data_IF_016086614848
#
_entry.id   IF_016086614848
#
_cell.length_a   1.000
_cell.length_b   1.000
_cell.length_c   1.000
_cell.angle_alpha   90.00
_cell.angle_beta   90.00
_cell.angle_gamma   90.00
#
_symmetry.space_group_name_H-M   'P 1'
#
loop_
_entity.id
_entity.type
_entity.pdbx_description
1 polymer ?
#
# COMPACT_ATOMS: atom_id res chain seq x y z
N UNK A 1 -10.99 0.29 -18.12
CA UNK A 1 -10.91 1.89 -16.81
C UNK A 1 -11.51 2.79 -18.42
N UNK A 2 -12.84 3.09 -17.87
CA UNK A 2 -13.24 4.42 -18.90
C UNK A 2 -12.89 5.79 -18.01
N UNK A 3 -13.15 6.09 -16.93
CA UNK A 3 -13.47 7.34 -16.47
C UNK A 3 -11.82 7.64 -15.61
N UNK A 4 -11.80 9.00 -14.91
CA UNK A 4 -10.63 8.91 -14.01
C UNK A 4 -11.10 8.03 -12.38
N UNK A 5 -12.28 8.58 -12.04
CA UNK A 5 -12.64 7.56 -10.83
C UNK A 5 -12.29 6.03 -10.87
N UNK A 6 -12.45 5.66 -12.03
CA UNK A 6 -11.80 3.88 -12.25
C UNK A 6 -10.70 3.70 -12.19
N UNK A 7 -9.52 4.93 -12.73
CA UNK A 7 -8.38 4.79 -12.76
C UNK A 7 -7.78 5.07 -10.99
N UNK A 8 -8.10 6.15 -10.59
CA UNK A 8 -8.04 6.13 -9.22
C UNK A 8 -8.32 4.93 -8.37
N UNK A 9 -9.62 3.91 -8.43
CA UNK A 9 -9.78 2.95 -7.60
C UNK A 9 -8.62 1.83 -8.44
N UNK A 10 -8.96 1.67 -9.38
CA UNK A 10 -7.20 0.59 -9.62
C UNK A 10 -6.21 0.67 -9.23
N UNK A 11 -5.67 1.78 -8.97
CA UNK A 11 -4.34 2.71 -7.92
C UNK A 11 -4.25 1.98 -6.93
N UNK A 12 -5.77 2.80 -6.33
CA UNK A 12 -5.61 2.54 -4.64
C UNK A 12 -5.57 1.02 -4.51
N UNK A 13 -6.38 0.20 -5.60
CA UNK A 13 -6.10 -1.20 -4.90
C UNK A 13 -4.86 -2.08 -5.35
N UNK A 14 -4.01 -1.66 -6.47
CA UNK A 14 -2.52 -1.77 -6.76
C UNK A 14 -1.58 -1.27 -5.23
N UNK A 15 -1.63 0.04 -4.97
CA UNK A 15 -1.05 0.15 -3.58
C UNK A 15 -1.74 -0.61 -2.41
N UNK A 16 -2.91 -0.54 -1.95
CA UNK A 16 -3.09 -1.59 -1.20
C UNK A 16 -2.35 -3.07 -1.59
N UNK A 17 -2.42 -4.34 -2.49
CA UNK A 17 -1.65 -4.79 -2.55
C UNK A 17 -0.38 -4.84 -2.24
N UNK A 18 0.50 -3.78 -3.17
CA UNK A 18 1.20 -3.90 -2.88
C UNK A 18 2.58 -3.32 -1.57
N UNK A 19 1.72 -2.21 -1.16
CA UNK A 19 2.12 -2.36 0.87
C UNK A 19 1.87 -3.94 1.27
N UNK A 20 0.56 -4.62 0.79
CA UNK A 20 0.63 -6.19 1.54
C UNK A 20 1.57 -6.89 1.33
N UNK A 21 2.08 -6.96 0.03
CA UNK A 21 2.92 -7.95 -0.50
C UNK A 21 4.61 -7.33 0.00
N UNK A 22 4.81 -6.69 -0.03
CA UNK A 22 5.70 -6.02 0.89
C UNK A 22 6.45 -6.72 2.21
N UNK A 23 5.38 -5.97 3.26
CA UNK A 23 5.11 -6.30 4.63
C UNK A 23 5.20 -8.11 4.70
N UNK A 24 4.23 -8.55 3.86
CA UNK A 24 4.30 -10.27 4.16
C UNK A 24 5.57 -10.78 3.57
N UNK A 25 6.79 -10.36 2.22
CA UNK A 25 7.77 -10.99 2.20
C UNK A 25 8.99 -10.92 3.39
N UNK A 26 8.59 -9.84 4.42
CA UNK A 26 9.66 -9.33 5.18
C UNK A 26 10.06 -10.40 5.88
N UNK A 27 9.39 -11.22 6.48
CA UNK A 27 9.70 -12.57 7.70
C UNK A 27 10.34 -13.51 6.89
N UNK A 28 10.57 -13.72 4.91
CA UNK A 28 10.95 -14.58 4.54
C UNK A 28 12.78 -14.01 3.69
N UNK A 29 12.97 -12.49 4.18
CA UNK A 29 13.93 -12.35 3.76
C UNK A 29 15.25 -12.16 4.58
N UNK A 30 16.13 -12.89 3.86
CA UNK A 30 17.56 -13.62 4.67
C UNK A 30 18.17 -12.47 5.18
N UNK A 31 18.24 -11.56 4.55
CA UNK A 31 18.89 -10.33 4.56
C UNK A 31 18.20 -9.08 5.03
N UNK A 32 18.76 -8.53 6.44
CA UNK A 32 18.44 -7.27 6.90
C UNK A 32 18.24 -6.34 6.26
N UNK A 33 18.98 -5.80 4.80
CA UNK A 33 19.04 -4.60 4.35
C UNK A 33 18.13 -4.87 2.65
N UNK A 34 17.75 -5.92 2.61
CA UNK A 34 16.45 -6.31 1.71
C UNK A 34 15.09 -6.12 2.70
N UNK A 35 15.61 -6.66 3.51
CA UNK A 35 14.32 -6.22 5.17
C UNK A 35 13.78 -5.09 4.93
N UNK A 36 14.90 -4.59 4.76
CA UNK A 36 14.90 -2.55 5.14
C UNK A 36 14.49 -2.09 4.03
N UNK A 37 14.61 -2.60 2.39
CA UNK A 37 14.09 -2.03 1.40
C UNK A 37 12.97 -2.31 0.92
N UNK A 38 12.26 -3.39 1.45
CA UNK A 38 10.59 -4.13 1.45
C UNK A 38 10.38 -3.58 2.24
N UNK A 39 10.56 -2.87 3.65
CA UNK A 39 10.20 -1.98 4.29
C UNK A 39 9.67 -0.65 4.01
N UNK A 40 11.07 0.14 3.22
CA UNK A 40 10.54 1.24 2.96
C UNK A 40 9.68 1.41 1.84
N UNK A 41 10.01 0.59 0.21
CA UNK A 41 8.13 0.36 -0.34
C UNK A 41 7.09 0.17 0.42
N UNK A 42 6.84 -0.68 1.42
CA UNK A 42 5.62 -0.63 2.10
C UNK A 42 5.16 0.60 2.48
N UNK A 43 5.75 1.42 2.94
CA UNK A 43 5.62 2.94 3.76
C UNK A 43 5.37 3.54 2.44
N UNK A 44 6.14 3.67 0.97
CA UNK A 44 5.81 4.52 -0.16
C UNK A 44 4.31 4.20 -0.70
N UNK A 45 4.29 2.62 -0.31
CA UNK A 45 2.72 2.52 -0.83
C UNK A 45 1.62 2.98 -0.23
N UNK A 46 2.24 2.90 0.88
CA UNK A 46 1.33 3.37 1.75
C UNK A 46 0.66 5.00 1.50
N UNK A 47 1.47 5.40 1.65
CA UNK A 47 1.66 6.94 1.40
C UNK A 47 0.94 7.16 -0.01
N UNK A 48 1.27 6.55 -1.37
CA UNK A 48 -0.12 6.21 -2.39
C UNK A 48 -0.61 6.26 -2.38
N UNK A 49 -1.56 4.95 -1.64
CA UNK A 49 -2.91 4.53 -0.83
C UNK A 49 -3.32 5.50 -0.50
N UNK A 50 -2.85 5.93 0.98
CA UNK A 50 -3.36 7.51 1.25
C UNK A 50 -3.81 8.77 0.10
N UNK A 51 -2.92 9.22 -0.53
CA UNK A 51 -3.25 10.15 -1.18
C UNK A 51 -4.12 9.78 -2.04
N UNK A 52 -4.42 8.39 -2.73
CA UNK A 52 -5.54 7.68 -3.85
C UNK A 52 -6.59 7.91 -2.75
N UNK A 53 -6.85 7.58 -1.58
CA UNK A 53 -7.79 6.91 -1.37
C UNK A 53 -9.12 8.24 -0.31
N UNK A 54 -7.75 9.56 -0.44
CA UNK A 54 -8.56 11.36 -0.11
C UNK A 54 -8.88 11.85 -1.70
N UNK A 55 -7.72 11.17 -2.48
CA UNK A 55 -8.64 11.65 -4.22
C UNK A 55 -9.93 10.71 -4.34
N UNK A 56 -10.16 9.94 -4.04
CA UNK A 56 -11.67 9.51 -4.15
C UNK A 56 -12.44 9.97 -3.25
N UNK A 57 -12.25 10.44 -2.33
CA UNK A 57 -12.95 11.55 -1.29
C UNK A 57 -13.86 10.45 -0.17
N UNK A 58 -12.42 9.38 0.11
CA UNK A 58 -12.74 7.80 0.95
C UNK A 58 -12.65 8.17 1.92
N UNK A 59 -12.80 7.72 3.48
CA UNK A 59 -12.21 7.75 4.64
C UNK A 59 -11.29 6.89 4.78
N UNK A 60 -10.17 7.32 5.41
CA UNK A 60 -9.37 6.73 5.83
C UNK A 60 -9.19 5.56 7.08
N UNK A 61 -8.64 4.21 6.82
CA UNK A 61 -8.83 3.37 7.85
C UNK A 61 -8.88 3.76 9.42
N UNK A 62 -9.75 3.31 10.19
CA UNK A 62 -10.00 3.35 11.72
C UNK A 62 -9.01 3.00 12.29
N UNK A 63 -9.01 1.59 11.98
CA UNK A 63 -8.07 0.84 12.88
C UNK A 63 -6.65 0.56 12.88
N UNK A 64 -6.63 0.15 13.79
CA UNK A 64 -5.11 0.14 14.17
C UNK A 64 -4.48 -0.88 13.04
N UNK A 65 -3.45 -0.96 12.35
CA UNK A 65 -2.79 -2.23 12.13
C UNK A 65 -3.26 -2.78 10.80
N UNK A 66 -3.76 -1.35 9.90
CA UNK A 66 -4.70 -1.54 8.64
C UNK A 66 -3.34 -2.16 7.46
N UNK A 67 -2.75 -2.71 7.51
CA UNK A 67 -1.69 -3.28 6.34
C UNK A 67 -0.83 -4.18 7.02
N UNK A 68 -0.35 -5.40 6.45
CA UNK A 68 0.09 -6.83 6.23
C UNK A 68 -0.60 -7.60 7.47
N UNK A 69 -1.74 -7.57 7.30
CA UNK A 69 -2.60 -8.98 8.01
C UNK A 69 -2.67 -10.22 6.99
#
# INVERSE_FOLDING_TARGET
LRNQADVLDLAARLELGATNAYLGVIPSLGSKDLAKVAARLAADETMHFTVLTNALGRPLPTGALSFGA
#
